data_IF_021434438715
#
_entry.id   IF_021434438715
#
_cell.length_a   1.000
_cell.length_b   1.000
_cell.length_c   1.000
_cell.angle_alpha   90.00
_cell.angle_beta   90.00
_cell.angle_gamma   90.00
#
_symmetry.space_group_name_H-M   'P 1'
#
loop_
_entity.id
_entity.type
_entity.pdbx_description
1 polymer ?
#
# COMPACT_ATOMS: atom_id res chain seq x y z
N UNK A 1 33.37 9.09 5.65
CA UNK A 1 33.30 8.76 4.18
C UNK A 1 32.99 10.05 2.94
N UNK A 2 34.15 9.97 2.49
CA UNK A 2 34.02 11.01 1.12
C UNK A 2 33.05 10.20 0.03
N UNK A 3 31.68 11.49 0.11
CA UNK A 3 30.90 10.81 -1.34
C UNK A 3 30.36 12.09 -2.08
N UNK A 4 30.54 11.79 -3.18
CA UNK A 4 30.04 13.52 -3.68
C UNK A 4 28.77 14.02 -3.06
N UNK A 5 28.82 15.11 -3.31
CA UNK A 5 27.27 16.43 -2.91
C UNK A 5 26.60 15.50 -4.79
N UNK A 6 25.21 14.85 -4.36
CA UNK A 6 24.48 14.46 -5.62
C UNK A 6 24.10 15.74 -6.00
N UNK A 7 23.88 15.08 -7.18
CA UNK A 7 23.11 16.65 -8.21
C UNK A 7 21.45 16.67 -8.59
N UNK A 8 20.93 14.97 -8.47
CA UNK A 8 20.54 14.86 -8.95
C UNK A 8 19.66 13.27 -8.63
N UNK A 9 18.81 12.95 -8.58
CA UNK A 9 17.85 11.97 -8.29
C UNK A 9 18.30 10.45 -9.29
N UNK A 10 18.24 9.30 -9.66
CA UNK A 10 18.66 8.49 -10.50
C UNK A 10 17.69 8.77 -11.83
N UNK A 11 16.35 8.37 -11.03
CA UNK A 11 15.23 8.54 -12.32
C UNK A 11 14.77 9.89 -12.21
N UNK A 12 15.44 10.67 -12.20
CA UNK A 12 14.95 12.01 -12.48
C UNK A 12 16.02 12.91 -13.75
N UNK A 13 17.15 11.93 -13.91
CA UNK A 13 17.46 12.70 -15.44
C UNK A 13 17.10 12.88 -16.58
N UNK A 14 17.59 13.82 -17.02
CA UNK A 14 16.80 14.58 -18.19
C UNK A 14 17.26 15.13 -19.04
N UNK A 15 16.89 15.60 -20.49
CA UNK A 15 17.55 16.71 -21.32
C UNK A 15 18.13 17.82 -21.07
N UNK A 16 18.43 18.43 -19.74
CA UNK A 16 18.27 19.45 -19.10
C UNK A 16 19.99 19.29 -18.61
N UNK A 17 20.24 18.10 -18.59
CA UNK A 17 21.77 17.72 -18.11
C UNK A 17 22.42 16.91 -19.11
N UNK A 18 22.09 16.58 -20.38
CA UNK A 18 22.82 16.71 -21.43
C UNK A 18 24.36 17.61 -21.24
N UNK A 19 25.20 16.48 -21.75
CA UNK A 19 26.43 16.97 -21.97
C UNK A 19 27.01 17.68 -20.76
N UNK A 20 26.65 17.61 -19.26
CA UNK A 20 27.14 18.24 -17.71
C UNK A 20 27.32 16.80 -16.77
N UNK A 21 28.52 17.31 -16.50
CA UNK A 21 29.26 16.57 -15.10
C UNK A 21 28.05 16.64 -14.47
N UNK A 22 27.41 15.48 -13.69
CA UNK A 22 26.39 15.08 -12.54
C UNK A 22 27.14 14.09 -11.93
N UNK A 23 26.60 14.22 -10.54
CA UNK A 23 26.68 13.07 -9.46
C UNK A 23 26.04 12.10 -8.92
N UNK A 24 25.89 11.03 -9.05
CA UNK A 24 24.77 10.30 -8.77
C UNK A 24 24.97 9.43 -7.37
N UNK A 25 24.26 9.12 -6.87
CA UNK A 25 24.62 8.19 -5.38
C UNK A 25 22.90 6.64 -5.50
N UNK A 26 23.69 5.76 -5.15
CA UNK A 26 22.68 4.42 -5.20
C UNK A 26 23.29 3.21 -5.23
N UNK A 27 21.97 2.08 -5.22
CA UNK A 27 22.45 0.88 -5.08
C UNK A 27 22.53 0.29 -6.66
N UNK A 28 23.51 -0.44 -6.90
CA UNK A 28 23.59 -1.32 -7.78
C UNK A 28 22.62 -2.56 -8.19
N UNK A 29 21.90 -2.02 -9.28
CA UNK A 29 20.38 -2.85 -9.04
C UNK A 29 20.88 -4.18 -10.03
N UNK A 30 21.34 -3.74 -11.30
CA UNK A 30 22.11 -4.94 -12.10
C UNK A 30 23.20 -4.43 -12.84
N UNK A 31 24.10 -5.59 -13.03
CA UNK A 31 25.18 -5.67 -13.42
C UNK A 31 25.61 -6.40 -15.42
N UNK A 32 25.64 -5.73 -16.10
CA UNK A 32 26.23 -6.55 -17.63
C UNK A 32 27.16 -6.09 -18.17
N UNK A 33 28.31 -7.15 -18.28
CA UNK A 33 29.58 -6.74 -18.37
C UNK A 33 29.69 -8.08 -19.74
N UNK A 34 30.15 -6.99 -20.91
CA UNK A 34 30.68 -7.46 -22.05
C UNK A 34 31.85 -7.18 -22.74
N UNK A 35 32.79 -7.28 -21.40
CA UNK A 35 34.00 -7.73 -21.74
C UNK A 35 34.90 -6.42 -22.00
N UNK A 36 34.14 -5.31 -23.11
CA UNK A 36 34.73 -4.29 -23.28
C UNK A 36 34.06 -2.99 -22.73
N UNK A 37 33.14 -3.18 -22.36
CA UNK A 37 31.68 -2.08 -21.45
C UNK A 37 31.63 -3.05 -20.21
N UNK A 38 30.83 -2.19 -19.56
CA UNK A 38 30.56 -2.59 -17.87
C UNK A 38 29.25 -1.77 -18.05
N UNK A 39 28.10 -2.07 -17.80
CA UNK A 39 27.12 -1.47 -17.82
C UNK A 39 26.41 -1.79 -16.72
N UNK A 40 25.84 -0.80 -15.52
CA UNK A 40 25.21 -0.74 -14.30
C UNK A 40 23.72 0.28 -14.19
N UNK A 41 23.07 -0.65 -13.92
CA UNK A 41 21.66 0.33 -13.75
C UNK A 41 21.71 0.76 -12.28
N UNK A 42 22.01 1.76 -11.57
CA UNK A 42 21.87 2.60 -10.77
C UNK A 42 20.76 2.85 -10.36
N UNK A 43 20.01 2.52 -9.56
CA UNK A 43 18.60 2.53 -8.45
C UNK A 43 18.44 3.31 -7.33
N UNK A 44 17.81 4.41 -7.13
CA UNK A 44 17.58 4.87 -5.87
C UNK A 44 15.86 5.44 -6.15
N UNK A 45 15.75 5.95 -5.13
CA UNK A 45 13.44 6.02 -4.58
C UNK A 45 13.25 6.91 -5.90
N UNK A 46 13.85 7.13 -6.86
CA UNK A 46 12.83 8.22 -7.55
C UNK A 46 13.13 7.38 -9.00
N UNK A 47 14.08 6.25 -9.61
CA UNK A 47 13.98 5.46 -10.22
C UNK A 47 15.56 4.87 -10.70
N UNK A 48 15.43 4.62 -11.90
CA UNK A 48 16.93 4.03 -12.44
C UNK A 48 18.02 4.49 -13.29
N UNK A 49 18.76 4.95 -13.36
CA UNK A 49 19.53 5.15 -14.18
C UNK A 49 21.30 4.46 -14.98
N UNK A 50 21.34 4.25 -16.03
CA UNK A 50 22.13 3.57 -16.50
C UNK A 50 23.69 3.97 -16.81
N UNK A 51 24.32 3.72 -15.65
CA UNK A 51 25.59 4.15 -16.03
C UNK A 51 26.64 2.93 -16.94
N UNK A 52 27.96 3.50 -17.97
CA UNK A 52 28.18 3.05 -18.98
C UNK A 52 29.58 3.42 -18.19
N UNK A 53 30.76 2.33 -18.06
CA UNK A 53 32.10 2.09 -17.94
C UNK A 53 32.72 1.69 -19.25
N UNK A 54 33.64 3.07 -19.90
CA UNK A 54 34.10 2.64 -21.06
C UNK A 54 35.36 2.84 -20.42
N UNK A 55 36.72 1.76 -21.11
CA UNK A 55 38.13 1.89 -20.63
C UNK A 55 38.56 3.08 -21.18
N UNK A 56 37.98 3.28 -22.14
CA UNK A 56 38.92 4.21 -23.27
C UNK A 56 38.64 5.84 -22.69
N UNK A 57 37.57 6.00 -22.24
CA UNK A 57 37.24 7.28 -21.43
C UNK A 57 37.46 6.99 -19.60
N UNK A 58 37.20 5.90 -19.19
CA UNK A 58 38.09 5.76 -17.74
C UNK A 58 38.50 4.71 -17.28
N UNK A 59 39.98 4.18 -17.70
CA UNK A 59 40.30 3.34 -17.45
C UNK A 59 40.60 3.02 -16.00
N UNK A 60 40.44 3.44 -15.21
CA UNK A 60 40.48 3.59 -13.80
C UNK A 60 38.86 3.32 -13.23
N UNK A 61 38.10 3.65 -13.43
CA UNK A 61 36.63 3.55 -13.09
C UNK A 61 36.21 2.23 -13.93
N UNK A 62 36.37 1.94 -14.99
CA UNK A 62 36.31 0.77 -15.15
C UNK A 62 37.12 -0.62 -14.34
N UNK A 63 38.41 -0.48 -14.15
CA UNK A 63 38.45 -1.60 -13.11
C UNK A 63 37.96 -1.56 -11.92
N UNK A 64 37.55 -0.26 -11.44
CA UNK A 64 36.74 -0.20 -10.26
C UNK A 64 35.46 -1.25 -10.78
N UNK A 65 34.81 -0.83 -11.41
CA UNK A 65 33.51 -1.70 -12.02
C UNK A 65 33.58 -3.16 -11.70
N UNK A 66 34.74 -3.66 -11.87
CA UNK A 66 34.63 -5.08 -12.40
C UNK A 66 34.47 -5.54 -10.72
N UNK A 67 34.36 -5.00 -9.68
CA UNK A 67 34.11 -5.07 -8.12
C UNK A 67 32.62 -5.32 -7.81
N UNK A 68 32.15 -4.39 -8.84
CA UNK A 68 31.00 -3.86 -8.37
C UNK A 68 30.18 -5.80 -8.45
N UNK A 69 28.99 -5.45 -7.25
CA UNK A 69 27.83 -6.59 -7.24
C UNK A 69 26.85 -5.90 -7.22
N UNK A 70 25.80 -7.20 -7.30
CA UNK A 70 24.55 -6.64 -7.07
C UNK A 70 24.35 -5.94 -5.46
N UNK A 71 23.39 -4.67 -5.24
CA UNK A 71 23.01 -4.24 -4.03
C UNK A 71 24.51 -3.28 -3.48
N UNK A 72 25.48 -2.84 -4.22
CA UNK A 72 26.43 -2.32 -3.57
C UNK A 72 25.82 -1.00 -3.41
N UNK A 73 26.28 -0.22 -2.49
CA UNK A 73 26.29 0.91 -2.70
C UNK A 73 27.42 1.72 -2.97
N UNK A 74 26.64 2.88 -4.27
CA UNK A 74 28.26 3.95 -4.77
C UNK A 74 27.95 4.99 -5.00
N UNK A 75 28.77 6.12 -5.46
CA UNK A 75 28.66 7.32 -5.90
C UNK A 75 29.94 7.21 -6.93
N UNK A 76 29.02 7.95 -7.95
CA UNK A 76 29.83 8.53 -8.97
C UNK A 76 29.62 9.43 -9.73
N UNK A 77 30.96 9.82 -10.14
CA UNK A 77 30.36 11.10 -11.21
C UNK A 77 30.98 10.50 -12.67
N UNK A 78 30.15 11.57 -13.51
CA UNK A 78 29.97 11.15 -14.73
C UNK A 78 29.47 12.40 -15.31
N UNK A 79 29.16 12.14 -17.08
CA UNK A 79 28.67 13.02 -18.46
C UNK A 79 27.73 12.43 -18.54
N UNK A 80 26.22 12.89 -18.42
CA UNK A 80 25.13 12.48 -19.31
C UNK A 80 25.36 12.62 -20.94
N UNK A 81 25.08 11.10 -21.20
CA UNK A 81 25.04 11.10 -23.06
C UNK A 81 23.92 10.92 -23.46
N UNK A 82 23.54 11.07 -24.49
CA UNK A 82 22.05 10.03 -25.65
C UNK A 82 22.83 8.75 -25.72
N UNK A 83 21.74 7.88 -25.11
CA UNK A 83 22.09 6.21 -25.75
C UNK A 83 21.39 6.24 -27.24
N UNK A 84 22.51 5.62 -27.96
CA UNK A 84 22.19 5.12 -29.46
C UNK A 84 20.71 4.55 -29.25
N UNK A 85 20.27 5.03 -30.88
CA UNK A 85 18.41 5.02 -31.20
C UNK A 85 18.11 3.61 -31.14
N UNK A 86 19.00 2.83 -30.97
CA UNK A 86 19.06 1.14 -30.72
C UNK A 86 19.42 0.62 -29.46
N UNK A 87 19.33 1.67 -28.22
CA UNK A 87 19.72 0.83 -26.87
C UNK A 87 18.77 1.42 -26.45
N UNK A 88 18.12 2.94 -26.68
CA UNK A 88 16.83 3.57 -25.94
C UNK A 88 15.95 2.44 -25.11
N UNK A 89 15.76 2.27 -24.34
CA UNK A 89 14.59 2.30 -23.29
C UNK A 89 13.81 2.73 -22.93
N UNK A 90 12.16 2.40 -23.41
CA UNK A 90 11.40 3.28 -23.06
C UNK A 90 10.45 3.00 -22.24
N UNK A 91 11.21 1.92 -21.20
CA UNK A 91 10.33 1.25 -19.94
C UNK A 91 10.69 2.17 -18.91
N UNK A 92 11.99 2.89 -19.62
CA UNK A 92 12.35 3.72 -18.14
C UNK A 92 12.06 5.26 -18.31
N UNK A 93 12.25 6.10 -17.71
CA UNK A 93 12.04 7.72 -17.62
C UNK A 93 13.14 8.16 -18.04
N UNK A 94 14.42 7.67 -17.70
CA UNK A 94 16.07 8.39 -18.00
C UNK A 94 16.32 7.10 -19.07
N UNK A 95 15.56 6.44 -20.05
CA UNK A 95 16.06 5.28 -20.84
C UNK A 95 16.41 6.08 -22.35
N UNK A 96 16.78 7.59 -22.83
CA UNK A 96 16.95 7.93 -23.60
C UNK A 96 18.56 8.12 -23.30
N UNK A 97 18.65 8.23 -22.14
CA UNK A 97 19.95 8.72 -21.60
C UNK A 97 21.01 7.27 -20.94
N UNK A 98 22.45 8.05 -20.72
CA UNK A 98 23.06 6.82 -19.85
C UNK A 98 24.49 8.08 -19.69
N UNK A 99 24.94 7.64 -18.67
CA UNK A 99 26.13 8.61 -17.82
C UNK A 99 27.65 7.72 -18.10
N UNK A 100 28.50 8.38 -18.63
CA UNK A 100 29.65 7.58 -18.89
C UNK A 100 30.62 8.19 -17.58
N UNK A 101 31.01 7.20 -17.36
CA UNK A 101 31.60 7.39 -15.67
C UNK A 101 33.14 7.56 -15.74
N UNK A 102 33.25 8.58 -15.25
CA UNK A 102 34.64 8.52 -14.97
C UNK A 102 35.29 8.45 -13.68
N UNK A 103 34.30 8.88 -12.92
CA UNK A 103 35.42 8.24 -11.23
C UNK A 103 33.72 7.50 -10.28
N UNK A 104 34.58 6.68 -9.36
CA UNK A 104 33.18 5.43 -9.04
C UNK A 104 33.91 5.67 -7.51
N UNK A 105 33.24 5.99 -6.27
CA UNK A 105 33.47 5.51 -5.03
C UNK A 105 32.57 4.55 -4.29
N UNK A 106 32.91 3.34 -3.89
CA UNK A 106 32.26 2.25 -3.88
C UNK A 106 31.86 2.89 -1.82
N UNK A 107 30.77 3.48 -1.80
CA UNK A 107 30.26 3.91 0.24
C UNK A 107 30.10 2.51 0.79
N UNK A 108 29.53 1.45 0.36
CA UNK A 108 29.30 0.04 0.90
C UNK A 108 29.32 -1.04 0.33
N UNK A 109 29.99 -2.09 -0.02
CA UNK A 109 29.97 -3.17 -0.10
C UNK A 109 28.62 -4.25 0.53
N UNK A 110 28.10 -4.99 -0.50
CA UNK A 110 26.77 -5.95 -0.61
C UNK A 110 27.29 -6.83 -0.30
N UNK A 111 26.51 -8.06 0.74
CA UNK A 111 26.87 -9.86 0.96
C UNK A 111 26.25 -10.05 0.07
N UNK A 112 26.27 -11.54 -0.56
CA UNK A 112 25.21 -12.17 -1.34
C UNK A 112 23.89 -12.28 -0.70
N UNK A 113 23.28 -11.52 -1.43
CA UNK A 113 21.21 -11.52 -1.12
C UNK A 113 21.15 -12.69 -0.89
N UNK A 114 20.30 -13.16 -0.03
CA UNK A 114 18.60 -14.06 -0.18
C UNK A 114 18.40 -14.46 -1.05
N UNK A 115 17.78 -13.39 -1.17
CA UNK A 115 16.98 -13.45 -3.08
C UNK A 115 17.62 -12.63 -3.93
N UNK A 116 17.23 -12.43 -5.25
CA UNK A 116 17.06 -11.79 -5.89
C UNK A 116 15.52 -10.53 -6.08
N UNK A 117 16.19 -9.57 -6.05
CA UNK A 117 15.30 -8.74 -5.78
C UNK A 117 13.93 -8.41 -7.08
N UNK A 118 14.81 -8.63 -8.29
CA UNK A 118 13.79 -8.84 -9.53
C UNK A 118 12.68 -10.23 -9.92
N UNK A 119 13.27 -11.20 -9.20
CA UNK A 119 12.51 -12.60 -8.87
C UNK A 119 11.64 -12.76 -7.90
N UNK A 120 11.98 -11.52 -6.47
CA UNK A 120 11.16 -11.52 -4.86
C UNK A 120 9.38 -11.73 -5.32
N UNK A 121 9.25 -11.80 -6.25
CA UNK A 121 7.61 -12.24 -6.49
C UNK A 121 7.33 -13.78 -6.18
N UNK A 122 8.68 -14.14 -7.14
CA UNK A 122 8.23 -15.87 -7.53
C UNK A 122 9.14 -16.86 -5.76
N UNK A 123 9.32 -15.68 -4.82
CA UNK A 123 9.80 -15.91 -3.49
C UNK A 123 9.03 -16.37 -2.49
N UNK A 124 9.18 -17.15 -1.80
CA UNK A 124 8.30 -17.62 -0.35
C UNK A 124 7.55 -16.08 0.53
N UNK A 125 6.89 -15.42 0.54
CA UNK A 125 6.63 -14.51 1.52
C UNK A 125 7.73 -14.84 2.94
N UNK A 126 7.32 -15.84 3.33
CA UNK A 126 8.20 -16.29 4.62
C UNK A 126 9.53 -15.47 4.80
N UNK A 127 10.54 -15.22 3.84
CA UNK A 127 11.52 -15.32 3.29
C UNK A 127 11.72 -13.53 2.90
N UNK A 128 10.90 -13.21 2.28
CA UNK A 128 10.96 -11.44 2.14
C UNK A 128 10.27 -10.88 3.37
N UNK A 129 9.54 -11.19 4.54
CA UNK A 129 9.38 -10.56 5.37
C UNK A 129 10.31 -10.74 6.54
N UNK A 130 11.37 -11.96 6.52
CA UNK A 130 12.86 -12.31 7.40
C UNK A 130 13.69 -10.81 6.97
N UNK A 131 13.32 -10.66 5.58
CA UNK A 131 14.82 -9.34 4.92
C UNK A 131 13.56 -8.57 4.28
N UNK A 132 12.74 -8.11 5.12
CA UNK A 132 11.79 -7.15 4.85
C UNK A 132 12.65 -5.87 4.35
N UNK A 133 13.61 -5.20 4.86
CA UNK A 133 14.37 -4.53 4.58
C UNK A 133 15.02 -4.35 3.24
N UNK A 134 15.26 -5.31 2.45
CA UNK A 134 15.88 -5.93 1.68
C UNK A 134 14.27 -5.88 0.04
N UNK A 135 13.32 -6.23 0.42
CA UNK A 135 12.35 -6.50 -0.15
C UNK A 135 11.57 -5.06 -0.31
N UNK A 136 11.42 -4.29 0.79
CA UNK A 136 10.85 -2.38 0.52
C UNK A 136 11.49 -1.54 -0.52
N UNK A 137 12.68 -2.54 -1.24
CA UNK A 137 13.74 -1.59 -1.99
C UNK A 137 13.09 -1.96 -3.45
N UNK A 138 12.00 -2.83 -3.98
CA UNK A 138 11.37 -2.99 -4.80
C UNK A 138 10.39 -1.80 -5.39
N UNK A 139 10.68 -1.69 -5.89
CA UNK A 139 9.64 -0.34 -6.72
C UNK A 139 7.98 -1.08 -6.66
N UNK A 140 7.38 -2.23 -6.69
CA UNK A 140 5.93 -2.41 -6.37
C UNK A 140 5.74 -1.90 -4.87
N UNK A 141 7.09 -2.21 -3.80
CA UNK A 141 6.95 -1.81 -3.01
C UNK A 141 7.11 -0.20 -2.62
N UNK A 142 8.06 0.04 -3.07
CA UNK A 142 7.97 1.99 -2.77
C UNK A 142 6.68 2.73 -2.94
N UNK A 143 6.13 2.09 -4.40
CA UNK A 143 4.44 2.70 -5.04
C UNK A 143 3.72 2.42 -3.73
N UNK A 144 3.70 1.22 -3.37
CA UNK A 144 2.62 1.00 -2.40
C UNK A 144 2.57 1.61 -0.97
N UNK A 145 4.07 2.42 -0.69
CA UNK A 145 4.21 3.13 0.28
C UNK A 145 4.25 4.84 0.44
N UNK A 146 4.43 5.00 -0.98
CA UNK A 146 4.39 6.18 -1.31
C UNK A 146 2.69 6.64 -1.28
N UNK A 147 1.84 5.65 -2.21
CA UNK A 147 0.25 5.61 -2.44
C UNK A 147 -0.27 5.77 -1.17
N UNK A 148 0.30 4.82 -0.11
CA UNK A 148 -0.52 5.04 1.38
C UNK A 148 0.16 6.60 2.01
N UNK A 149 1.23 7.22 1.65
CA UNK A 149 1.55 8.27 2.08
C UNK A 149 0.36 9.10 1.27
N UNK A 150 0.91 9.47 0.17
CA UNK A 150 -0.45 10.51 -0.75
C UNK A 150 -1.71 9.91 -0.02
N UNK A 151 -2.28 9.39 0.03
CA UNK A 151 -3.70 8.82 0.32
C UNK A 151 -3.60 9.02 2.21
N UNK A 152 -3.00 9.33 2.60
CA UNK A 152 -2.55 9.94 4.43
C UNK A 152 -2.62 11.39 4.17
N UNK A 153 -1.98 12.17 3.60
CA UNK A 153 -1.95 13.01 2.98
C UNK A 153 -3.28 14.13 2.98
N UNK A 154 -3.43 13.11 1.42
CA UNK A 154 -5.10 13.69 0.81
C UNK A 154 -6.21 13.82 2.05
N UNK A 155 -5.82 12.95 2.92
CA UNK A 155 -7.23 12.71 3.84
C UNK A 155 -6.97 14.18 4.73
N UNK A 156 -5.67 13.99 5.39
CA UNK A 156 -5.54 15.45 6.49
C UNK A 156 -6.05 16.20 5.94
N UNK A 157 -5.63 16.80 4.63
CA UNK A 157 -5.64 18.31 3.81
C UNK A 157 -6.97 18.37 3.87
N UNK A 158 -8.11 17.19 3.12
CA UNK A 158 -9.56 17.24 3.02
C UNK A 158 -10.52 17.57 4.55
N UNK A 159 -9.87 17.20 5.62
CA UNK A 159 -10.39 17.18 6.73
C UNK A 159 -9.66 18.89 7.85
N UNK A 160 -8.41 18.85 7.17
CA UNK A 160 -8.20 20.11 7.75
C UNK A 160 -9.29 21.55 7.06
N UNK A 161 -9.82 21.22 5.84
CA UNK A 161 -10.67 21.98 5.02
C UNK A 161 -11.64 22.29 5.32
N UNK A 162 -11.86 20.96 6.19
CA UNK A 162 -13.84 21.34 6.37
C UNK A 162 -13.87 21.23 8.13
N UNK A 163 -12.74 21.91 8.42
CA UNK A 163 -12.50 22.54 10.12
C UNK A 163 -12.68 21.48 11.04
N UNK A 164 -11.76 20.46 10.86
CA UNK A 164 -11.55 19.01 11.80
C UNK A 164 -10.07 18.92 12.24
N UNK A 165 -10.68 19.20 13.38
CA UNK A 165 -9.09 18.94 14.11
C UNK A 165 -8.31 18.09 13.98
N UNK A 166 -7.09 17.77 13.95
CA UNK A 166 -6.35 16.34 14.20
C UNK A 166 -5.57 16.21 16.14
N UNK A 167 -6.67 15.47 16.75
CA UNK A 167 -6.35 15.81 18.06
C UNK A 167 -5.56 13.78 18.22
N UNK A 168 -4.09 13.74 18.75
CA UNK A 168 -4.04 12.98 19.38
C UNK A 168 -4.65 12.17 20.20
N UNK A 169 -4.93 10.87 20.88
CA UNK A 169 -5.25 10.33 21.59
C UNK A 169 -4.36 9.13 22.21
N UNK A 170 -4.55 9.23 23.54
CA UNK A 170 -3.42 8.24 24.52
C UNK A 170 -3.73 6.77 24.10
N UNK A 171 -2.32 6.14 24.06
CA UNK A 171 -2.19 4.62 23.59
C UNK A 171 -2.56 3.88 24.87
N UNK A 172 -1.98 4.19 25.78
CA UNK A 172 -1.85 3.22 27.65
C UNK A 172 -3.07 3.99 28.19
N UNK A 173 -4.60 3.09 27.86
CA UNK A 173 -6.07 3.03 28.40
C UNK A 173 -5.84 2.38 29.31
N UNK A 174 -7.28 2.50 29.93
CA UNK A 174 -7.92 1.22 30.94
C UNK A 174 -8.85 0.27 30.15
N UNK A 175 -8.78 -1.03 30.45
CA UNK A 175 -9.57 -1.64 29.60
C UNK A 175 -11.02 -1.18 29.91
N UNK A 176 -11.91 -1.70 28.38
CA UNK A 176 -13.11 -1.76 28.47
C UNK A 176 -13.77 -3.34 27.93
N UNK A 177 -14.56 -4.01 29.56
CA UNK A 177 -14.83 -5.16 29.05
C UNK A 177 -15.57 -5.89 27.90
N UNK A 178 -16.47 -5.00 27.45
CA UNK A 178 -17.17 -5.41 26.35
C UNK A 178 -16.59 -5.63 24.84
N UNK A 179 -15.51 -5.52 24.56
CA UNK A 179 -14.84 -5.48 23.28
C UNK A 179 -14.34 -6.80 23.14
N UNK A 180 -13.61 -6.53 21.88
CA UNK A 180 -12.50 -7.51 21.36
C UNK A 180 -11.53 -7.85 22.77
N UNK A 181 -10.59 -9.13 22.97
CA UNK A 181 -9.70 -8.57 23.66
C UNK A 181 -8.56 -7.41 23.21
N UNK A 182 -8.03 -7.21 24.23
CA UNK A 182 -6.86 -6.02 24.34
C UNK A 182 -5.39 -6.68 24.80
N UNK A 183 -4.04 -5.89 23.77
CA UNK A 183 -3.47 -6.20 24.53
C UNK A 183 -3.27 -5.12 26.10
N UNK A 184 -2.17 -5.93 26.92
CA UNK A 184 -1.59 -5.70 28.36
C UNK A 184 -0.67 -5.10 28.28
N UNK A 185 -0.59 -4.12 29.16
CA UNK A 185 1.05 -3.57 29.30
C UNK A 185 0.78 -3.21 30.92
N UNK A 186 2.32 -4.24 31.90
CA UNK A 186 2.01 -4.02 32.97
C UNK A 186 2.83 -2.68 33.75
N UNK A 187 2.07 -1.97 35.08
CA UNK A 187 2.61 -1.32 34.92
C UNK A 187 3.51 -1.07 35.80
N UNK A 188 4.71 -0.46 35.31
CA UNK A 188 5.92 -0.83 36.60
C UNK A 188 5.46 0.47 37.81
N UNK A 189 4.91 1.22 38.12
CA UNK A 189 4.99 2.06 39.02
C UNK A 189 3.57 1.84 39.89
N UNK A 190 2.67 0.60 39.39
CA UNK A 190 1.17 0.25 40.24
C UNK A 190 1.38 -1.19 40.13
N UNK A 191 1.89 -1.85 41.18
CA UNK A 191 1.76 -3.60 40.82
C UNK A 191 0.60 -3.94 40.63
N UNK A 192 0.12 -4.91 40.10
CA UNK A 192 -0.57 -5.72 39.75
C UNK A 192 -1.79 -5.04 38.80
N UNK A 193 -1.75 -3.78 38.79
CA UNK A 193 -2.27 -3.20 37.27
C UNK A 193 -1.62 -2.96 36.02
N UNK A 194 -2.37 -3.17 34.95
CA UNK A 194 -2.31 -3.07 33.36
C UNK A 194 -2.89 -1.80 32.75
N UNK A 195 -2.16 -1.13 31.63
CA UNK A 195 -2.93 -0.70 30.73
C UNK A 195 -3.38 -1.72 29.49
N UNK A 196 -4.04 -0.94 28.62
CA UNK A 196 -4.54 -1.32 28.29
C UNK A 196 -4.31 -0.95 26.58
N UNK A 197 -4.06 -1.33 25.31
CA UNK A 197 -3.99 -0.48 23.98
C UNK A 197 -5.20 -0.81 23.43
N UNK A 198 -5.29 0.57 23.01
CA UNK A 198 -7.01 0.95 22.24
C UNK A 198 -6.91 -0.22 21.12
N UNK A 199 -8.07 -0.68 21.29
CA UNK A 199 -9.17 -0.76 19.66
C UNK A 199 -9.40 -0.25 18.71
N UNK A 200 -10.12 1.29 19.49
CA UNK A 200 -10.09 2.54 18.72
C UNK A 200 -10.13 3.42 20.11
N UNK A 201 -9.97 5.07 19.28
CA UNK A 201 -10.09 6.02 20.14
C UNK A 201 -11.81 6.26 20.71
N UNK A 202 -12.31 5.18 20.58
CA UNK A 202 -14.03 5.03 20.84
C UNK A 202 -14.19 6.43 22.15
N UNK A 203 -13.87 6.21 22.99
CA UNK A 203 -14.11 6.60 24.60
C UNK A 203 -13.31 8.19 24.39
N UNK A 204 -12.39 8.36 23.71
CA UNK A 204 -11.44 9.86 23.78
C UNK A 204 -12.25 10.23 23.11
N UNK A 205 -12.90 10.68 21.79
CA UNK A 205 -13.55 11.09 20.54
C UNK A 205 -14.97 11.93 21.24
N UNK A 206 -15.22 10.48 22.04
CA UNK A 206 -16.86 11.23 22.97
C UNK A 206 -16.50 11.80 23.78
N UNK A 207 -15.38 12.24 24.77
CA UNK A 207 -14.75 13.15 25.63
C UNK A 207 -15.13 14.26 24.89
N UNK A 208 -14.27 14.37 23.88
CA UNK A 208 -13.89 15.48 22.61
C UNK A 208 -15.20 15.54 21.85
N UNK A 209 -15.53 15.44 21.96
CA UNK A 209 -17.61 16.34 21.34
C UNK A 209 -18.05 16.67 22.63
N UNK A 210 -18.33 15.91 24.48
CA UNK A 210 -18.85 16.54 24.72
C UNK A 210 -17.79 17.59 25.71
N UNK A 211 -16.80 18.07 25.16
CA UNK A 211 -16.14 19.55 25.51
C UNK A 211 -16.21 20.38 24.79
N UNK A 212 -16.84 20.37 23.67
CA UNK A 212 -16.95 21.22 23.00
C UNK A 212 -15.89 21.20 21.59
N UNK A 213 -15.72 20.31 21.32
CA UNK A 213 -14.75 20.41 20.15
C UNK A 213 -15.77 20.38 18.70
N UNK A 214 -16.45 19.28 18.60
CA UNK A 214 -17.16 19.56 17.56
C UNK A 214 -17.01 18.96 16.05
N UNK A 215 -15.86 18.79 16.08
CA UNK A 215 -14.97 18.01 14.72
C UNK A 215 -13.71 17.68 14.99
N UNK A 216 -13.92 16.41 14.91
CA UNK A 216 -12.48 15.51 15.25
C UNK A 216 -12.19 14.71 14.71
N UNK A 217 -10.57 14.34 13.98
CA UNK A 217 -10.49 13.33 13.27
C UNK A 217 -8.99 12.62 13.94
N UNK A 218 -8.75 11.62 13.85
CA UNK A 218 -7.55 11.03 13.84
C UNK A 218 -6.81 10.01 13.19
N UNK A 219 -5.62 10.02 12.49
CA UNK A 219 -5.34 8.94 11.80
C UNK A 219 -4.32 8.15 12.76
N UNK A 220 -5.64 7.09 13.86
CA UNK A 220 -4.97 6.04 14.78
C UNK A 220 -4.29 5.22 14.98
N UNK A 221 -3.24 5.06 15.94
CA UNK A 221 -3.24 2.89 15.56
C UNK A 221 -4.23 2.58 16.88
N UNK A 222 -4.22 1.33 16.07
CA UNK A 222 -5.39 0.06 16.84
C UNK A 222 -4.30 -1.14 17.07
N UNK A 223 -5.25 -1.40 18.32
CA UNK A 223 -4.79 -3.08 18.16
C UNK A 223 -5.45 -3.99 18.73
N UNK A 224 -5.49 -5.12 18.42
CA UNK A 224 -6.45 -6.11 18.49
C UNK A 224 -6.27 -7.72 18.98
N UNK A 225 -5.70 -8.16 19.83
CA UNK A 225 -5.40 -9.48 20.26
C UNK A 225 -6.88 -10.28 20.15
N UNK A 226 -6.63 -10.86 18.79
CA UNK A 226 -7.63 -11.55 17.82
C UNK A 226 -6.72 -12.43 17.14
N UNK A 227 -7.06 -13.78 16.66
CA UNK A 227 -6.73 -14.58 15.46
C UNK A 227 -6.61 -14.11 14.35
N UNK A 228 -5.41 -13.95 13.62
CA UNK A 228 -5.24 -13.62 12.46
C UNK A 228 -5.79 -14.40 11.21
N UNK A 229 -5.95 -13.42 10.42
CA UNK A 229 -6.64 -13.47 9.07
C UNK A 229 -5.84 -12.45 8.30
N UNK A 230 -6.34 -13.31 6.45
CA UNK A 230 -5.35 -12.72 5.56
C UNK A 230 -5.35 -11.46 5.92
N UNK A 231 -6.36 -10.55 5.73
CA UNK A 231 -6.67 -9.06 5.95
C UNK A 231 -6.82 -8.41 7.34
N UNK A 232 -5.98 -9.22 8.67
CA UNK A 232 -6.69 -8.76 9.96
C UNK A 232 -4.90 -9.03 10.49
N UNK A 233 -4.26 -7.73 11.19
CA UNK A 233 -3.24 -7.30 11.61
C UNK A 233 -3.25 -7.22 13.25
N UNK A 234 -2.54 -7.22 13.97
CA UNK A 234 -2.75 -7.48 15.72
C UNK A 234 -2.62 -5.77 15.59
N UNK A 235 -1.73 -4.85 14.86
CA UNK A 235 -1.60 -3.52 14.79
C UNK A 235 -2.30 -3.23 13.46
N UNK A 236 -2.98 -1.78 13.61
CA UNK A 236 -3.34 -1.38 12.44
C UNK A 236 -3.90 -0.01 12.74
N UNK A 237 -4.28 0.83 11.11
CA UNK A 237 -4.06 1.94 11.58
C UNK A 237 -5.89 2.41 11.21
N UNK A 238 -6.18 3.09 11.40
CA UNK A 238 -7.71 4.08 10.99
C UNK A 238 -7.83 5.36 10.91
N UNK A 239 -8.52 5.38 10.09
CA UNK A 239 -9.12 7.01 10.15
C UNK A 239 -10.37 7.11 10.69
N UNK A 240 -9.89 7.78 12.18
CA UNK A 240 -11.32 7.47 13.26
C UNK A 240 -11.47 9.36 13.19
N UNK A 241 -12.78 9.41 13.21
CA UNK A 241 -13.79 10.83 13.44
C UNK A 241 -14.90 10.60 13.80
N UNK A 242 -15.50 12.12 14.65
CA UNK A 242 -16.36 12.25 15.07
C UNK A 242 -16.95 13.77 14.98
N UNK A 243 -18.37 13.98 15.33
CA UNK A 243 -18.89 14.60 14.75
C UNK A 243 -20.00 15.28 15.71
N UNK A 244 -20.75 16.48 16.22
CA UNK A 244 -21.40 17.03 17.16
C UNK A 244 -22.17 17.73 16.39
N UNK A 245 -23.67 17.10 16.77
CA UNK A 245 -25.01 17.84 16.18
C UNK A 245 -25.15 17.39 14.79
N UNK A 246 -25.18 16.29 14.26
CA UNK A 246 -25.33 15.76 12.74
C UNK A 246 -25.91 15.03 12.73
N UNK A 247 -26.81 14.39 11.83
CA UNK A 247 -27.71 13.11 11.63
C UNK A 247 -26.31 11.87 10.89
N UNK A 248 -26.62 11.05 10.79
CA UNK A 248 -25.94 10.12 9.77
C UNK A 248 -26.13 10.44 8.37
N UNK A 249 -26.91 10.74 8.16
CA UNK A 249 -26.75 11.58 6.23
C UNK A 249 -25.53 12.28 6.75
N UNK A 250 -25.11 13.52 7.52
CA UNK A 250 -23.99 14.26 7.05
C UNK A 250 -22.78 13.36 7.29
N UNK A 251 -22.62 12.43 7.99
CA UNK A 251 -21.37 11.71 8.50
C UNK A 251 -21.23 10.63 6.83
N UNK A 252 -22.62 10.48 6.31
CA UNK A 252 -22.42 9.62 5.37
C UNK A 252 -21.79 10.61 4.21
N UNK A 253 -22.04 11.88 3.58
CA UNK A 253 -21.75 12.67 2.96
C UNK A 253 -20.24 13.56 3.02
N UNK A 254 -19.79 13.23 4.05
CA UNK A 254 -18.49 13.61 3.86
C UNK A 254 -18.11 12.48 3.88
N UNK A 255 -17.91 11.07 4.06
CA UNK A 255 -17.01 10.13 3.88
C UNK A 255 -17.52 9.99 2.74
N UNK A 256 -18.45 10.37 1.47
CA UNK A 256 -18.60 10.10 0.18
C UNK A 256 -17.68 11.29 -0.77
N UNK A 257 -17.60 12.20 -0.19
CA UNK A 257 -16.95 13.45 -0.20
C UNK A 257 -15.30 13.45 0.04
N UNK A 258 -15.38 12.54 0.74
CA UNK A 258 -13.33 11.90 1.31
C UNK A 258 -13.09 10.99 0.11
N UNK A 259 -14.12 10.21 -0.05
CA UNK A 259 -13.48 9.32 -1.53
C UNK A 259 -13.66 10.02 -2.46
N UNK A 260 -14.79 10.54 -2.95
CA UNK A 260 -14.33 11.63 -4.03
C UNK A 260 -13.00 12.67 -4.26
N UNK A 261 -12.85 12.91 -3.81
CA UNK A 261 -11.57 14.07 -3.34
C UNK A 261 -10.38 13.41 -3.39
N UNK A 262 -10.17 12.21 -2.90
CA UNK A 262 -8.61 10.97 -2.49
C UNK A 262 -8.70 10.58 -4.14
N UNK A 263 -10.31 10.14 -4.83
CA UNK A 263 -10.08 9.07 -5.79
C UNK A 263 -9.69 10.61 -7.19
N UNK A 264 -10.08 11.41 -7.53
CA UNK A 264 -9.89 12.76 -8.37
C UNK A 264 -8.31 12.98 -7.92
N UNK A 265 -7.72 13.08 -6.55
CA UNK A 265 -6.53 13.55 -6.36
C UNK A 265 -5.29 12.71 -6.80
N UNK A 266 -5.68 11.64 -6.34
CA UNK A 266 -4.65 10.45 -7.07
C UNK A 266 -5.04 9.66 -7.80
N UNK A 267 -5.95 8.82 -8.40
CA UNK A 267 -6.05 8.74 -9.48
C UNK A 267 -6.25 9.06 -10.56
N UNK A 268 -6.77 10.56 -10.57
CA UNK A 268 -7.65 11.30 -11.64
C UNK A 268 -9.13 10.90 -12.33
N UNK A 269 -10.04 10.20 -11.23
CA UNK A 269 -11.51 9.78 -11.84
C UNK A 269 -11.80 10.10 -10.62
N UNK A 270 -13.02 10.87 -10.80
CA UNK A 270 -13.98 10.99 -10.35
C UNK A 270 -15.02 9.71 -10.02
N UNK A 271 -15.89 10.01 -8.87
CA UNK A 271 -16.49 8.93 -7.84
C UNK A 271 -18.01 9.56 -8.07
N UNK A 272 -19.06 8.78 -9.00
CA UNK A 272 -20.75 9.11 -8.98
C UNK A 272 -20.77 9.44 -7.32
N UNK A 273 -21.23 10.52 -6.68
CA UNK A 273 -21.94 10.30 -5.66
C UNK A 273 -23.13 11.22 -5.77
N UNK A 274 -24.09 10.88 -4.53
CA UNK A 274 -24.23 10.33 -3.74
C UNK A 274 -24.08 8.24 -3.84
N UNK A 275 -23.31 7.50 -2.94
CA UNK A 275 -23.04 6.37 -3.19
C UNK A 275 -24.87 5.50 -3.03
N UNK A 276 -24.64 4.52 -4.06
CA UNK A 276 -25.98 3.85 -3.56
C UNK A 276 -26.24 3.24 -2.12
N UNK A 277 -26.96 3.18 -1.24
CA UNK A 277 -27.52 2.91 -0.66
C UNK A 277 -28.55 1.77 -0.23
N UNK A 278 -28.55 0.67 0.71
CA UNK A 278 -28.84 -0.57 0.54
C UNK A 278 -29.35 -0.68 2.13
N UNK A 279 -30.13 -0.92 2.21
CA UNK A 279 -30.75 -1.60 3.54
C UNK A 279 -29.79 -3.09 4.20
N UNK A 280 -29.88 -3.35 5.79
CA UNK A 280 -29.28 -4.68 5.71
C UNK A 280 -29.97 -5.78 5.24
N UNK A 281 -31.18 -5.55 5.17
CA UNK A 281 -32.18 -6.80 5.20
C UNK A 281 -32.23 -6.95 3.58
N UNK A 282 -32.01 -5.93 2.77
CA UNK A 282 -32.09 -5.79 1.49
C UNK A 282 -31.23 -6.58 0.92
N UNK A 283 -29.99 -5.72 1.44
CA UNK A 283 -28.17 -7.04 1.07
C UNK A 283 -28.58 -7.89 1.44
N UNK A 284 -28.90 -8.49 2.72
CA UNK A 284 -28.79 -9.55 3.03
C UNK A 284 -29.57 -10.53 2.56
N UNK A 285 -31.01 -10.20 1.82
CA UNK A 285 -31.74 -11.16 1.47
C UNK A 285 -31.41 -11.42 -0.56
N UNK A 286 -31.18 -10.45 -0.81
CA UNK A 286 -30.49 -10.36 -2.00
C UNK A 286 -28.91 -11.10 -2.17
N UNK A 287 -27.98 -10.34 -0.98
CA UNK A 287 -26.66 -11.27 -1.72
C UNK A 287 -26.10 -12.58 -0.48
N UNK A 288 -26.35 -12.33 0.86
CA UNK A 288 -26.29 -12.95 1.73
C UNK A 288 -25.19 -12.84 2.52
N UNK A 289 -24.86 -11.75 2.43
CA UNK A 289 -23.37 -10.57 2.84
C UNK A 289 -23.73 -9.40 3.44
N UNK A 290 -23.50 -8.72 4.54
CA UNK A 290 -23.59 -7.68 4.58
C UNK A 290 -22.58 -6.33 3.47
N UNK A 291 -21.60 -6.91 3.45
CA UNK A 291 -20.48 -6.17 2.40
C UNK A 291 -20.36 -6.95 0.92
N UNK A 292 -21.74 -6.80 0.17
CA UNK A 292 -22.11 -7.64 -1.30
C UNK A 292 -20.87 -6.63 -2.39
N UNK A 293 -20.19 -7.58 -3.38
CA UNK A 293 -19.33 -7.33 -4.14
C UNK A 293 -20.72 -6.72 -5.58
N UNK A 294 -20.91 -5.31 -6.05
CA UNK A 294 -21.72 -5.44 -6.56
C UNK A 294 -21.12 -4.81 -7.98
N UNK A 295 -20.25 -5.79 -8.32
CA UNK A 295 -19.55 -5.58 -9.53
C UNK A 295 -20.07 -6.69 -10.56
N UNK A 296 -20.33 -7.76 -9.83
CA UNK A 296 -21.02 -8.98 -10.38
C UNK A 296 -22.70 -8.95 -10.09
N UNK A 297 -23.24 -9.07 -11.68
CA UNK A 297 -25.25 -9.13 -11.21
C UNK A 297 -25.14 -10.82 -10.77
N UNK A 298 -24.95 -10.79 -9.62
CA UNK A 298 -25.63 -12.65 -9.10
C UNK A 298 -26.44 -12.37 -7.97
N UNK A 299 -27.75 -12.06 -7.81
CA UNK A 299 -28.71 -11.46 -6.72
C UNK A 299 -29.14 -13.38 -6.51
N UNK A 300 -29.27 -13.39 -5.15
CA UNK A 300 -30.14 -14.50 -4.58
C UNK A 300 -31.63 -13.91 -5.16
N UNK A 301 -32.66 -15.32 -5.74
CA UNK A 301 -33.79 -14.95 -6.07
C UNK A 301 -34.55 -15.80 -5.03
N UNK A 302 -36.14 -15.29 -4.34
CA UNK A 302 -36.45 -15.72 -3.65
C UNK A 302 -37.28 -16.80 -4.76
N UNK A 303 -36.75 -18.12 -4.14
CA UNK A 303 -38.17 -19.15 -4.63
C UNK A 303 -38.61 -19.50 -4.25
N UNK A 304 -39.16 -19.51 -2.96
CA UNK A 304 -40.03 -19.88 -2.17
C UNK A 304 -41.40 -20.20 -2.44
N UNK A 305 -41.86 -19.28 -3.28
CA UNK A 305 -43.43 -18.97 -3.55
C UNK A 305 -43.33 -20.26 -5.11
N UNK A 306 -42.29 -20.80 -5.08
CA UNK A 306 -42.53 -21.38 -6.78
C UNK A 306 -42.35 -23.13 -5.60
N UNK A 307 -42.28 -23.36 -4.54
CA UNK A 307 -41.85 -25.03 -3.62
C UNK A 307 -43.09 -25.02 -2.77
N UNK A 308 -44.01 -23.63 -2.35
CA UNK A 308 -45.27 -23.99 -1.74
C UNK A 308 -45.77 -25.37 -1.50
N UNK A 309 -46.13 -25.90 -2.62
CA UNK A 309 -46.71 -27.68 -2.37
C UNK A 309 -45.53 -28.49 -3.29
N UNK A 310 -44.61 -28.41 -2.93
CA UNK A 310 -43.58 -29.60 -2.89
C UNK A 310 -43.60 -30.68 -2.07
N UNK A 311 -43.81 -32.01 -2.90
CA UNK A 311 -43.63 -32.84 -2.19
C UNK A 311 -41.88 -33.21 -1.50
N UNK A 312 -41.07 -32.60 -1.77
CA UNK A 312 -39.73 -33.13 -2.00
C UNK A 312 -39.42 -32.67 -0.30
N UNK A 313 -39.32 -33.49 0.71
CA UNK A 313 -39.30 -33.24 2.16
C UNK A 313 -38.31 -32.36 2.58
N UNK A 314 -36.98 -32.41 2.33
CA UNK A 314 -36.08 -31.06 1.99
C UNK A 314 -36.07 -29.52 2.21
N UNK A 315 -37.29 -29.63 0.91
CA UNK A 315 -37.60 -27.92 0.81
C UNK A 315 -39.07 -27.78 1.75
N UNK A 316 -39.88 -29.38 1.97
CA UNK A 316 -40.79 -28.60 3.03
C UNK A 316 -40.44 -28.34 4.33
N UNK A 317 -39.42 -29.02 4.85
CA UNK A 317 -39.14 -28.81 6.17
C UNK A 317 -38.52 -27.62 6.35
N UNK A 318 -37.68 -26.90 5.11
CA UNK A 318 -37.43 -25.46 5.72
C UNK A 318 -38.32 -23.97 5.85
N UNK A 319 -39.37 -24.72 4.81
CA UNK A 319 -40.86 -24.02 4.53
C UNK A 319 -41.77 -23.60 5.79
N UNK A 320 -41.83 -25.37 6.33
CA UNK A 320 -42.79 -24.95 7.25
C UNK A 320 -41.68 -24.91 9.09
N UNK A 321 -40.35 -24.34 8.56
CA UNK A 321 -39.63 -23.84 9.83
C UNK A 321 -39.98 -22.37 9.62
N UNK A 322 -40.48 -21.89 8.63
CA UNK A 322 -40.45 -20.34 8.26
C UNK A 322 -39.44 -19.84 7.69
N UNK A 323 -38.27 -20.86 6.82
CA UNK A 323 -37.34 -20.33 5.91
C UNK A 323 -37.18 -20.25 4.86
N UNK A 324 -36.47 -19.51 3.88
CA UNK A 324 -36.61 -19.00 2.91
C UNK A 324 -35.53 -20.28 1.92
N UNK A 325 -36.17 -19.99 0.53
CA UNK A 325 -35.77 -20.81 -0.40
C UNK A 325 -34.72 -19.90 -1.27
N UNK A 326 -33.61 -19.72 -1.39
CA UNK A 326 -33.04 -18.70 -2.50
C UNK A 326 -32.52 -19.57 -3.41
N UNK A 327 -32.42 -18.97 -4.86
CA UNK A 327 -31.70 -19.50 -5.76
C UNK A 327 -30.61 -18.47 -6.51
N UNK A 328 -29.48 -19.02 -6.74
CA UNK A 328 -29.09 -17.95 -8.00
C UNK A 328 -28.71 -19.03 -9.99
N UNK A 329 -28.87 -17.69 -10.47
CA UNK A 329 -28.72 -18.38 -11.74
C UNK A 329 -27.40 -17.43 -12.31
N UNK A 330 -26.66 -18.72 -12.54
CA UNK A 330 -25.44 -18.08 -13.40
C UNK A 330 -25.67 -18.78 -14.90
N UNK A 331 -25.68 -17.40 -15.78
CA UNK A 331 -25.96 -17.84 -17.24
C UNK A 331 -24.94 -18.08 -18.15
N UNK A 332 -24.84 -19.12 -18.95
CA UNK A 332 -23.95 -18.79 -20.06
C UNK A 332 -22.65 -19.79 -19.91
N UNK A 333 -22.89 -20.62 -18.54
CA UNK A 333 -21.83 -21.47 -18.06
C UNK A 333 -22.66 -23.14 -18.01
N UNK A 334 -21.75 -23.81 -19.11
CA UNK A 334 -22.27 -25.33 -18.54
C UNK A 334 -21.07 -25.70 -17.40
N UNK A 335 -21.79 -26.72 -16.24
CA UNK A 335 -21.08 -27.16 -15.22
C UNK A 335 -20.83 -28.55 -15.79
N UNK A 336 -19.25 -28.78 -15.60
CA UNK A 336 -19.31 -30.15 -15.39
C UNK A 336 -19.28 -30.65 -13.97
N UNK A 337 -19.45 -31.90 -13.39
CA UNK A 337 -20.38 -32.49 -12.22
C UNK A 337 -18.83 -32.22 -11.23
N UNK A 338 -17.71 -32.45 -11.59
CA UNK A 338 -16.47 -31.84 -10.60
C UNK A 338 -16.35 -30.67 -10.40
N UNK A 339 -17.05 -29.53 -11.14
CA UNK A 339 -16.97 -28.12 -10.52
C UNK A 339 -18.14 -27.70 -10.27
#
# INVERSE_FOLDING_TARGET
MQSFKRTISCGLVNEIYLGKPIYLSGWVQKRRDHGGLIFIDLRDRSGVMQLVFNPDFSQQAHKQAHMLRSEYVISVRGTVVERSSETINNELSTGKWELQVDELIILNKAKALPFSLEEAEHVEEELRLRYRYLDLRRSAMQEKLALRNKVMFAMREFFINKGFYEIETPILTKNTPEGAREFLVPSRLHPGFFYALPQSPQLYKQILMASGLEKYFQIARCFRDEDLRADRQPEFTQLDLEMSFVEGGDIQSIIEQLFSCIWKKIFGSELKVPFPRLTYDEVFSTYGTDKPDLRFDLPIHNCTPLFENTELTFLRSVIDKGGNIGGLHVRGREFSRSE
#
